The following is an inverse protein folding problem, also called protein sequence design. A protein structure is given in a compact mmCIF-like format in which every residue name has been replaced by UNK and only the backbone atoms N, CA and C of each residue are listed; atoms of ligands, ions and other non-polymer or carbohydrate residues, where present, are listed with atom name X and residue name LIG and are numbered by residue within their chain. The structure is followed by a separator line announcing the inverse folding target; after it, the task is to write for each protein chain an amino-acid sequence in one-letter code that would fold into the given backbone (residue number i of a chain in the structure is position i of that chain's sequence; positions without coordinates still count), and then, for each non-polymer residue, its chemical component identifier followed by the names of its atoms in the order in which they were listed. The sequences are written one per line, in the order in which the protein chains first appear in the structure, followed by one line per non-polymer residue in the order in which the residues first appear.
data_IF_552646601313
#
_entry.id   IF_552646601313
#
_cell.length_a   1.000
_cell.length_b   1.000
_cell.length_c   1.000
_cell.angle_alpha   90.00
_cell.angle_beta   90.00
_cell.angle_gamma   90.00
#
_symmetry.space_group_name_H-M   'P 1'
#
loop_
_entity.id
_entity.type
_entity.pdbx_description
1 polymer ?
#
# COMPACT_ATOMS: atom_id res chain seq x y z
N UNK A 1 -59.86 39.09 -29.33
CA UNK A 1 -60.76 37.93 -29.50
C UNK A 1 -60.52 36.96 -28.84
N UNK A 2 -61.05 36.13 -28.06
CA UNK A 2 -60.51 34.81 -28.11
C UNK A 2 -61.01 33.98 -28.44
N UNK A 3 -59.98 32.61 -28.39
CA UNK A 3 -60.39 31.41 -29.05
C UNK A 3 -59.68 30.06 -28.17
N UNK A 4 -60.35 29.33 -28.33
CA UNK A 4 -60.39 27.65 -27.41
C UNK A 4 -60.54 26.57 -27.61
N UNK A 5 -60.27 25.22 -27.21
CA UNK A 5 -59.34 24.83 -26.79
C UNK A 5 -58.12 24.94 -27.54
N UNK A 6 -57.58 24.20 -28.01
CA UNK A 6 -57.60 22.42 -28.04
C UNK A 6 -56.03 21.66 -27.79
N UNK A 7 -55.31 21.19 -26.75
CA UNK A 7 -55.70 19.65 -26.27
C UNK A 7 -55.12 18.69 -26.85
N UNK A 8 -53.95 18.21 -26.60
CA UNK A 8 -52.55 17.39 -27.24
C UNK A 8 -51.90 16.86 -26.00
N UNK A 9 -51.43 15.61 -25.61
CA UNK A 9 -50.54 15.23 -24.92
C UNK A 9 -49.23 14.46 -25.28
N UNK A 10 -48.43 15.49 -24.95
CA UNK A 10 -47.03 15.22 -25.27
C UNK A 10 -46.26 14.45 -23.99
N UNK A 11 -46.03 13.31 -24.24
CA UNK A 11 -45.53 12.35 -23.21
C UNK A 11 -43.84 12.91 -23.75
N UNK A 12 -43.02 13.51 -22.74
CA UNK A 12 -41.66 13.30 -23.33
C UNK A 12 -41.10 12.52 -22.33
N UNK A 13 -40.86 11.67 -23.22
CA UNK A 13 -39.76 10.18 -22.89
C UNK A 13 -38.60 10.73 -22.29
N UNK A 14 -38.62 9.80 -20.71
CA UNK A 14 -37.05 9.85 -20.07
C UNK A 14 -36.33 9.24 -20.61
N UNK A 15 -34.92 9.46 -21.23
CA UNK A 15 -33.87 8.11 -21.43
C UNK A 15 -33.84 7.51 -20.38
N UNK A 16 -34.14 6.36 -20.14
CA UNK A 16 -33.85 5.22 -19.59
C UNK A 16 -32.55 4.56 -19.53
N UNK A 17 -31.37 5.40 -19.10
CA UNK A 17 -29.44 5.00 -19.22
C UNK A 17 -28.82 5.96 -19.06
N UNK A 18 -28.06 5.39 -18.32
CA UNK A 18 -26.75 5.87 -18.07
C UNK A 18 -26.02 5.07 -17.44
N UNK A 19 -26.62 4.27 -16.35
CA UNK A 19 -26.09 3.43 -15.09
C UNK A 19 -24.79 2.60 -15.59
N UNK A 20 -25.31 1.81 -16.49
CA UNK A 20 -24.37 1.05 -17.15
C UNK A 20 -22.83 1.47 -18.35
N UNK A 21 -23.43 2.85 -18.96
CA UNK A 21 -22.33 3.64 -19.55
C UNK A 21 -21.41 4.20 -18.74
N UNK A 22 -21.98 4.80 -17.70
CA UNK A 22 -21.00 5.49 -16.46
C UNK A 22 -20.11 3.95 -15.67
N UNK A 23 -20.79 3.11 -15.47
CA UNK A 23 -19.92 1.87 -15.20
C UNK A 23 -18.82 1.55 -15.90
N UNK A 24 -19.22 1.30 -17.04
CA UNK A 24 -18.01 1.03 -18.33
C UNK A 24 -16.75 2.05 -18.65
N UNK A 25 -17.68 3.18 -18.80
CA UNK A 25 -16.83 4.30 -18.80
C UNK A 25 -15.66 4.60 -17.42
N UNK A 26 -16.07 4.21 -16.65
CA UNK A 26 -15.29 4.22 -14.98
C UNK A 26 -14.09 2.89 -15.63
N UNK A 27 -14.80 1.56 -15.64
CA UNK A 27 -13.73 0.42 -15.77
C UNK A 27 -12.75 1.02 -17.07
N UNK A 28 -13.16 1.47 -18.12
CA UNK A 28 -12.27 1.97 -19.17
C UNK A 28 -11.33 3.02 -19.06
N UNK A 29 -12.00 4.04 -18.56
CA UNK A 29 -10.84 5.18 -18.35
C UNK A 29 -9.49 4.45 -17.06
N UNK A 30 -10.39 3.73 -16.31
CA UNK A 30 -9.26 2.99 -15.29
C UNK A 30 -8.70 1.84 -16.27
N UNK A 31 -8.82 1.51 -17.01
CA UNK A 31 -7.43 1.08 -18.09
C UNK A 31 -6.95 1.75 -18.83
N UNK A 32 -7.10 2.87 -19.15
CA UNK A 32 -6.50 4.11 -19.81
C UNK A 32 -5.31 4.54 -19.17
N UNK A 33 -5.40 4.51 -17.82
CA UNK A 33 -4.23 5.38 -16.91
C UNK A 33 -3.03 4.57 -16.84
N UNK A 34 -2.85 3.58 -18.02
CA UNK A 34 -1.52 2.56 -18.05
C UNK A 34 -0.22 2.93 -17.83
N UNK A 35 -0.20 4.29 -18.08
CA UNK A 35 1.12 5.32 -18.74
C UNK A 35 2.09 5.42 -18.41
N UNK A 36 2.82 4.15 -17.54
CA UNK A 36 4.57 4.32 -16.94
C UNK A 36 4.63 5.16 -15.75
N UNK A 37 3.83 4.82 -14.30
CA UNK A 37 4.11 5.86 -13.25
C UNK A 37 5.35 5.24 -12.53
N UNK A 38 6.68 5.15 -13.21
CA UNK A 38 8.15 4.64 -12.73
C UNK A 38 8.64 6.13 -12.32
N UNK A 39 9.66 5.71 -11.30
CA UNK A 39 10.21 7.21 -11.05
C UNK A 39 11.58 6.50 -11.94
N UNK A 40 12.26 7.37 -12.69
CA UNK A 40 13.18 7.48 -13.22
C UNK A 40 14.83 7.69 -12.47
N UNK A 41 14.21 7.15 -11.07
CA UNK A 41 15.74 7.10 -10.14
C UNK A 41 15.68 5.85 -9.79
N UNK A 42 16.41 4.88 -10.00
CA UNK A 42 16.71 3.27 -9.20
C UNK A 42 16.31 3.39 -7.72
N UNK A 43 15.79 2.21 -7.17
CA UNK A 43 15.58 2.53 -5.87
C UNK A 43 14.55 2.94 -5.18
N UNK A 44 13.86 3.94 -6.18
CA UNK A 44 12.78 4.33 -5.64
C UNK A 44 11.54 3.86 -5.80
N UNK A 45 10.58 3.62 -5.35
CA UNK A 45 9.09 2.82 -5.67
C UNK A 45 8.13 3.96 -5.93
N UNK A 46 7.41 4.18 -6.76
CA UNK A 46 6.04 5.49 -6.78
C UNK A 46 5.22 4.13 -6.69
N UNK A 47 4.25 4.54 -5.08
CA UNK A 47 3.18 3.44 -4.76
C UNK A 47 2.00 4.33 -5.26
N UNK A 48 2.12 5.97 -5.97
CA UNK A 48 0.42 6.28 -5.85
C UNK A 48 1.21 7.48 -6.13
N UNK A 49 0.63 8.55 -7.04
CA UNK A 49 1.13 9.79 -7.24
C UNK A 49 1.58 10.92 -6.62
N UNK A 50 1.34 10.68 -5.11
CA UNK A 50 1.88 11.09 -3.95
C UNK A 50 2.55 10.75 -2.63
N UNK A 51 2.88 9.13 -2.96
CA UNK A 51 3.55 8.28 -2.02
C UNK A 51 4.87 7.39 -2.73
N UNK A 52 6.09 7.40 -2.40
CA UNK A 52 7.20 6.81 -2.64
C UNK A 52 7.54 6.02 -1.82
N UNK A 53 7.68 4.56 -2.18
CA UNK A 53 8.55 3.70 -1.05
C UNK A 53 10.27 3.69 -1.38
N UNK A 54 11.09 3.90 -0.54
CA UNK A 54 12.31 3.47 -0.75
C UNK A 54 12.93 2.68 0.57
N UNK A 55 14.40 2.64 0.15
CA UNK A 55 15.33 2.08 1.26
C UNK A 55 16.13 3.50 1.18
N UNK A 56 17.12 4.06 2.44
CA UNK A 56 18.32 4.93 2.69
C UNK A 56 19.04 5.02 1.45
N UNK A 57 19.74 4.09 0.98
CA UNK A 57 20.67 4.46 -0.37
C UNK A 57 19.94 4.47 -1.16
N UNK A 58 18.96 4.82 -1.68
CA UNK A 58 18.29 5.44 -2.83
C UNK A 58 17.87 7.05 -2.41
N UNK A 59 18.36 7.63 -1.25
CA UNK A 59 17.62 8.88 -0.56
C UNK A 59 18.61 10.00 -0.54
N UNK A 60 18.37 10.79 -1.83
CA UNK A 60 19.19 11.72 -2.80
C UNK A 60 18.46 13.13 -2.76
N UNK A 61 18.97 14.07 -1.85
CA UNK A 61 18.33 15.36 -2.19
C UNK A 61 18.25 16.16 -3.50
N UNK A 62 18.70 16.02 -4.39
CA UNK A 62 18.56 15.97 -6.12
C UNK A 62 17.80 15.32 -6.48
N UNK A 63 16.88 14.40 -5.65
CA UNK A 63 15.92 13.62 -6.22
C UNK A 63 14.43 13.80 -6.01
N UNK A 64 14.86 14.26 -4.43
CA UNK A 64 13.69 14.47 -3.93
C UNK A 64 13.28 16.13 -4.37
N UNK A 65 13.96 16.85 -4.87
CA UNK A 65 13.51 18.38 -5.41
C UNK A 65 12.80 18.31 -6.74
N UNK A 66 13.47 17.36 -7.54
CA UNK A 66 12.89 16.48 -8.40
C UNK A 66 11.49 15.98 -8.79
N UNK A 67 11.34 15.24 -7.70
CA UNK A 67 10.10 15.12 -7.18
C UNK A 67 8.99 15.59 -6.84
N UNK A 68 8.83 16.94 -6.60
CA UNK A 68 8.32 17.27 -5.39
C UNK A 68 7.74 16.91 -4.13
N UNK A 69 9.06 16.19 -3.35
CA UNK A 69 9.03 15.73 -2.13
C UNK A 69 8.40 16.80 -1.18
N UNK A 70 7.63 16.51 -0.68
CA UNK A 70 6.99 17.78 0.44
C UNK A 70 7.06 17.29 1.89
N UNK A 71 7.08 16.25 2.05
CA UNK A 71 7.28 15.25 3.25
C UNK A 71 8.50 14.01 3.47
N UNK A 72 8.82 13.50 4.57
CA UNK A 72 9.90 13.03 4.28
C UNK A 72 9.56 12.32 5.43
N UNK A 73 9.32 10.72 5.18
CA UNK A 73 8.84 9.76 6.80
C UNK A 73 10.08 8.65 6.86
N UNK A 74 10.94 8.77 8.16
CA UNK A 74 12.16 8.18 8.31
C UNK A 74 11.39 7.06 9.33
N UNK A 75 11.91 5.71 8.67
CA UNK A 75 11.09 4.32 9.94
C UNK A 75 12.43 3.19 10.32
N UNK A 76 13.68 4.32 10.87
CA UNK A 76 14.84 3.59 10.79
C UNK A 76 15.57 4.33 12.07
N UNK A 77 15.07 3.78 13.22
CA UNK A 77 16.22 4.97 14.29
C UNK A 77 17.53 4.47 14.31
N UNK A 78 17.63 3.31 13.56
CA UNK A 78 19.66 3.33 13.66
C UNK A 78 20.35 4.03 12.66
N UNK A 79 19.85 4.75 11.70
CA UNK A 79 20.29 5.86 10.42
C UNK A 79 20.69 7.51 11.28
N UNK A 80 21.31 7.86 10.56
CA UNK A 80 21.44 9.29 10.81
C UNK A 80 19.78 9.88 10.44
N UNK A 81 19.69 11.64 10.83
CA UNK A 81 18.34 12.31 9.71
C UNK A 81 18.70 12.16 8.59
N UNK A 82 17.48 12.34 7.90
CA UNK A 82 17.82 12.29 6.66
C UNK A 82 18.36 13.02 6.02
N UNK A 83 18.90 13.28 4.80
CA UNK A 83 19.75 14.68 3.81
C UNK A 83 18.32 15.56 3.27
N UNK A 84 17.56 16.22 3.62
CA UNK A 84 16.80 17.06 3.26
C UNK A 84 17.08 18.03 2.01
N UNK A 85 16.72 18.11 1.13
CA UNK A 85 16.37 18.82 0.18
C UNK A 85 16.57 20.47 0.13
N UNK A 86 17.52 21.36 -0.32
CA UNK A 86 18.13 22.36 0.11
C UNK A 86 17.19 23.39 -0.45
N UNK A 87 15.93 23.48 -1.23
CA UNK A 87 15.09 24.64 -2.26
C UNK A 87 13.72 24.63 -1.05
N UNK A 88 13.68 23.77 -0.18
CA UNK A 88 12.12 23.75 0.31
C UNK A 88 12.53 22.72 1.30
N UNK A 89 12.45 22.44 2.78
CA UNK A 89 12.49 22.05 3.72
C UNK A 89 10.87 21.18 3.44
N UNK A 90 11.50 19.98 3.30
CA UNK A 90 9.75 19.11 3.72
C UNK A 90 9.46 19.00 5.33
N UNK A 91 8.51 18.35 5.25
CA UNK A 91 7.84 18.13 6.49
C UNK A 91 8.89 16.66 7.08
N UNK A 92 9.28 16.30 8.27
CA UNK A 92 10.16 15.15 8.45
C UNK A 92 9.64 14.82 9.87
N UNK A 93 8.97 13.48 9.57
CA UNK A 93 8.80 12.56 10.82
C UNK A 93 9.70 11.72 10.79
N UNK A 94 10.39 11.02 12.03
CA UNK A 94 11.28 10.07 12.37
C UNK A 94 10.45 8.79 13.60
N UNK A 95 10.26 7.94 12.80
CA UNK A 95 9.97 6.97 13.35
C UNK A 95 10.59 5.59 14.36
N UNK A 96 10.51 5.73 15.62
CA UNK A 96 11.80 5.07 16.49
C UNK A 96 11.47 4.08 16.85
N UNK A 97 11.16 3.07 15.34
CA UNK A 97 10.89 1.27 15.51
C UNK A 97 11.92 0.70 14.72
N UNK A 98 12.18 -0.12 15.62
CA UNK A 98 13.19 -1.75 15.13
C UNK A 98 12.11 -2.62 14.82
N UNK A 99 13.53 -3.04 13.24
CA UNK A 99 12.57 -4.24 12.48
C UNK A 99 13.18 -5.52 13.25
N UNK A 100 11.75 -5.59 13.97
CA UNK A 100 11.64 -6.79 14.43
C UNK A 100 10.24 -6.97 15.24
N UNK A 101 9.83 -8.24 14.97
CA UNK A 101 8.36 -8.73 15.67
C UNK A 101 7.94 -8.77 16.65
N UNK A 102 8.63 -8.35 17.38
CA UNK A 102 7.66 -7.65 18.60
C UNK A 102 8.06 -6.36 19.24
N UNK A 103 8.44 -5.74 17.84
CA UNK A 103 8.31 -4.05 17.88
C UNK A 103 6.90 -3.35 17.75
N UNK A 104 5.71 -3.23 18.64
CA UNK A 104 4.97 -2.72 18.24
C UNK A 104 5.04 -1.40 17.33
N UNK A 105 4.62 -1.61 15.87
CA UNK A 105 4.33 -0.54 14.94
C UNK A 105 3.17 0.00 15.01
N UNK A 106 1.71 -0.68 15.12
CA UNK A 106 0.70 -0.33 15.01
C UNK A 106 0.27 0.85 15.57
N UNK A 107 0.93 1.90 16.82
CA UNK A 107 0.63 2.85 17.07
C UNK A 107 0.89 3.93 16.45
N UNK A 108 1.86 3.66 15.46
CA UNK A 108 2.26 4.69 14.10
C UNK A 108 1.92 4.72 12.89
N UNK A 109 0.68 4.00 12.76
CA UNK A 109 0.02 3.54 11.20
C UNK A 109 -0.88 4.55 11.93
N UNK A 110 -1.76 5.03 12.25
CA UNK A 110 -2.64 6.36 12.06
C UNK A 110 -1.98 7.21 11.65
N UNK A 111 -0.80 7.55 12.66
CA UNK A 111 0.24 8.99 12.37
C UNK A 111 0.28 8.70 11.36
N UNK A 112 1.25 7.93 10.57
CA UNK A 112 1.56 7.77 9.21
C UNK A 112 0.66 7.95 8.00
N UNK A 113 -0.12 7.21 8.10
CA UNK A 113 -1.60 7.35 7.00
C UNK A 113 -2.12 8.36 6.94
N UNK A 114 -2.07 9.49 8.08
CA UNK A 114 -3.00 10.43 8.02
C UNK A 114 -1.87 11.26 7.51
N UNK A 115 -0.75 11.78 7.74
CA UNK A 115 0.14 12.55 7.51
C UNK A 115 0.30 12.23 5.99
N UNK A 116 0.31 11.21 5.58
CA UNK A 116 0.80 10.58 4.09
C UNK A 116 -0.86 11.36 3.22
N UNK A 117 -1.73 11.22 3.69
CA UNK A 117 -3.18 11.24 3.16
C UNK A 117 -3.31 13.58 3.40
N UNK A 118 -2.62 13.96 4.44
CA UNK A 118 -2.61 15.66 4.47
C UNK A 118 -1.35 15.68 3.13
N UNK A 119 -0.50 15.36 3.04
CA UNK A 119 0.53 15.35 1.81
C UNK A 119 -0.30 14.85 0.39
N UNK A 120 -1.05 14.71 0.45
CA UNK A 120 -1.48 13.91 -0.97
C UNK A 120 -2.84 15.01 -1.09
N UNK A 121 -3.49 15.03 0.03
CA UNK A 121 -4.72 16.76 -0.17
C UNK A 121 -4.44 17.41 -0.56
N UNK A 122 -2.75 18.09 0.06
CA UNK A 122 -2.24 19.35 -0.26
C UNK A 122 -1.50 19.47 -1.73
N UNK A 123 -1.45 18.66 -2.32
CA UNK A 123 -1.15 17.97 -3.97
C UNK A 123 0.45 17.79 -3.82
N UNK A 124 0.90 17.37 -2.54
CA UNK A 124 2.37 17.35 -2.05
C UNK A 124 2.91 16.11 -2.50
N UNK A 125 3.78 15.23 -2.18
CA UNK A 125 4.26 13.75 -2.06
C UNK A 125 5.25 13.48 -1.06
N UNK A 126 5.01 12.82 -0.27
CA UNK A 126 5.66 11.81 0.62
C UNK A 126 6.23 10.45 0.31
N UNK A 127 7.89 10.89 0.30
CA UNK A 127 9.14 9.84 0.86
C UNK A 127 8.75 8.95 2.00
N UNK A 128 8.90 7.94 1.71
CA UNK A 128 8.82 6.94 2.94
C UNK A 128 9.65 5.74 2.98
N UNK A 129 10.63 5.74 3.88
CA UNK A 129 11.54 5.16 3.64
C UNK A 129 12.01 4.40 5.17
N UNK A 130 13.02 3.32 5.42
CA UNK A 130 13.86 1.96 6.28
C UNK A 130 15.37 2.21 5.85
N UNK A 131 16.18 1.22 5.88
CA UNK A 131 17.52 1.08 5.97
C UNK A 131 16.89 0.35 4.56
N UNK A 132 16.71 -0.87 4.00
CA UNK A 132 15.89 -1.76 2.97
C UNK A 132 15.07 -1.06 2.25
N UNK A 133 13.72 -0.48 2.65
CA UNK A 133 12.28 0.20 2.04
C UNK A 133 11.81 -1.94 2.09
N UNK A 134 11.87 -2.47 2.85
CA UNK A 134 11.85 -3.87 2.79
C UNK A 134 10.35 -3.70 3.73
N UNK A 135 10.42 -3.76 5.04
CA UNK A 135 9.51 -4.32 6.13
C UNK A 135 8.74 -3.01 6.60
N UNK A 136 9.85 -2.33 7.60
CA UNK A 136 9.14 -1.24 8.24
C UNK A 136 8.19 0.09 7.18
N UNK A 137 9.19 0.46 6.64
CA UNK A 137 8.75 1.45 5.48
C UNK A 137 7.44 1.21 4.65
N UNK A 138 7.49 -0.24 4.54
CA UNK A 138 6.37 -0.96 3.28
C UNK A 138 5.58 -0.84 4.37
N UNK A 139 5.29 -1.52 5.89
CA UNK A 139 3.80 -1.83 6.41
C UNK A 139 3.62 0.07 6.46
N UNK A 140 4.13 0.97 6.90
CA UNK A 140 3.36 2.05 6.95
C UNK A 140 2.69 2.58 5.42
N UNK A 141 3.06 2.18 4.78
CA UNK A 141 2.50 2.22 3.16
C UNK A 141 1.13 2.00 3.31
N UNK A 142 1.57 -0.09 3.35
CA UNK A 142 0.04 -0.60 3.56
C UNK A 142 -0.87 0.10 4.52
N UNK A 143 -0.86 0.29 5.77
CA UNK A 143 -1.79 0.81 6.69
C UNK A 143 -2.13 1.86 6.44
N UNK A 144 -1.95 2.70 5.39
CA UNK A 144 -2.34 4.19 4.43
C UNK A 144 -3.00 3.99 3.77
N UNK A 145 -2.59 2.92 2.63
CA UNK A 145 -3.47 2.03 1.45
C UNK A 145 -4.60 1.18 2.06
N UNK A 146 -4.29 0.84 2.91
CA UNK A 146 -5.64 0.25 3.80
C UNK A 146 -6.84 1.20 4.41
N UNK A 147 -6.20 2.40 5.08
CA UNK A 147 -7.03 3.53 5.30
C UNK A 147 -7.48 4.34 4.79
N UNK A 148 -6.70 4.92 3.54
CA UNK A 148 -7.14 5.91 3.13
C UNK A 148 -7.15 5.39 1.42
N UNK A 149 -6.56 4.63 0.65
CA UNK A 149 -6.86 4.31 -0.51
C UNK A 149 -8.12 2.83 -0.42
N UNK A 150 -8.70 2.55 0.49
CA UNK A 150 -9.96 1.64 0.34
C UNK A 150 -9.40 0.34 -0.13
N UNK A 151 -8.03 0.19 -0.08
CA UNK A 151 -7.29 -1.61 -0.37
C UNK A 151 -8.21 -2.14 1.14
N UNK A 152 -8.09 -3.65 1.00
CA UNK A 152 -7.78 -4.68 1.33
C UNK A 152 -6.12 -5.25 2.19
N UNK A 153 -5.53 -5.57 2.77
CA UNK A 153 -4.72 -6.02 2.97
C UNK A 153 -3.75 -6.75 2.09
N UNK A 154 -4.80 -7.99 1.93
CA UNK A 154 -4.36 -8.80 0.34
C UNK A 154 -3.70 -7.34 -0.74
N UNK A 155 -5.16 -6.36 -1.03
CA UNK A 155 -4.92 -5.63 -2.46
C UNK A 155 -3.90 -4.92 -2.39
N UNK A 156 -3.54 -4.40 -1.07
CA UNK A 156 -2.16 -3.17 -0.98
C UNK A 156 -1.16 -3.99 -0.55
N UNK A 157 -0.72 -5.21 -0.34
CA UNK A 157 0.20 -6.20 -0.63
C UNK A 157 1.18 -6.42 -2.07
N UNK A 158 -0.15 -6.72 -2.55
CA UNK A 158 -0.49 -7.32 -4.45
C UNK A 158 0.26 -6.10 -4.77
N UNK A 159 -0.73 -5.10 -4.81
CA UNK A 159 0.24 -3.63 -5.22
C UNK A 159 1.56 -3.04 -4.98
N UNK A 160 2.13 -3.11 -3.97
CA UNK A 160 3.38 -2.83 -3.37
C UNK A 160 3.84 -3.77 -3.80
N UNK A 161 3.92 -4.85 -3.57
CA UNK A 161 4.81 -6.16 -4.12
C UNK A 161 4.75 -5.85 -5.82
N UNK A 162 4.20 -5.62 -6.53
CA UNK A 162 4.02 -5.35 -7.86
C UNK A 162 5.21 -4.70 -8.31
N UNK A 163 5.08 -3.35 -7.27
CA UNK A 163 5.90 -1.92 -8.35
C UNK A 163 7.41 -2.37 -7.59
N UNK A 164 7.74 -2.76 -6.09
CA UNK A 164 8.55 -3.13 -5.39
C UNK A 164 8.73 -4.62 -4.96
N UNK A 165 9.33 -5.63 -5.98
CA UNK A 165 9.61 -7.33 -5.45
C UNK A 165 9.93 -7.59 -4.12
N UNK A 166 10.86 -6.78 -3.49
CA UNK A 166 11.49 -7.05 -2.21
C UNK A 166 11.13 -6.53 -1.40
N UNK A 167 9.73 -6.43 -1.53
CA UNK A 167 8.58 -5.90 -0.08
C UNK A 167 8.27 -6.81 0.59
N UNK A 168 8.70 -7.23 2.07
CA UNK A 168 8.62 -8.28 2.86
C UNK A 168 8.57 -7.47 4.53
N UNK A 169 7.31 -6.93 4.73
CA UNK A 169 7.11 -7.11 6.35
C UNK A 169 7.43 -8.32 7.30
N UNK A 170 7.97 -8.29 8.41
CA UNK A 170 8.17 -9.53 9.40
C UNK A 170 6.87 -9.44 9.46
N UNK A 171 6.37 -10.76 10.40
CA UNK A 171 5.56 -11.71 10.90
C UNK A 171 4.72 -10.75 11.98
N UNK A 172 5.18 -9.76 12.92
CA UNK A 172 4.41 -8.82 13.91
C UNK A 172 3.95 -8.25 13.06
N UNK A 173 4.97 -7.20 12.26
CA UNK A 173 3.90 -6.31 11.59
C UNK A 173 2.62 -6.88 10.21
N UNK A 174 2.74 -8.18 9.93
CA UNK A 174 1.96 -8.60 9.34
C UNK A 174 0.91 -8.62 9.92
N UNK A 175 0.95 -9.56 11.46
CA UNK A 175 -0.43 -9.41 12.14
C UNK A 175 -0.87 -8.34 12.57
N UNK A 176 -0.28 -7.27 12.82
CA UNK A 176 -0.52 -5.85 13.10
C UNK A 176 -1.13 -5.01 11.91
N UNK A 177 -1.25 -5.40 10.66
CA UNK A 177 -1.92 -4.68 9.99
C UNK A 177 -2.95 -5.87 9.97
N UNK A 178 -3.07 -6.86 10.03
CA UNK A 178 -4.21 -7.74 10.05
C UNK A 178 -5.10 -7.06 10.63
N UNK A 179 -4.48 -6.81 12.44
CA UNK A 179 -5.20 -6.21 12.92
C UNK A 179 -5.74 -4.86 12.77
N UNK A 180 -5.50 -4.42 12.19
CA UNK A 180 -5.55 -2.62 11.63
C UNK A 180 -6.52 -2.62 10.51
N UNK A 181 -6.40 -3.68 9.78
CA UNK A 181 -7.54 -3.71 8.59
C UNK A 181 -9.13 -4.46 9.46
N UNK A 182 -8.93 -5.47 10.51
CA UNK A 182 -10.10 -5.73 10.96
C UNK A 182 -10.71 -4.93 11.55
N UNK A 183 -9.81 -3.87 12.56
CA UNK A 183 -10.54 -2.89 13.73
C UNK A 183 -11.28 -1.76 12.24
N UNK A 184 -10.59 -1.18 11.35
CA UNK A 184 -11.18 -0.65 10.18
C UNK A 184 -12.24 -1.18 9.66
N UNK A 185 -12.15 -2.13 8.94
CA UNK A 185 -13.40 -2.82 8.09
C UNK A 185 -14.30 -3.92 8.44
N UNK A 186 -13.90 -4.14 10.02
CA UNK A 186 -14.75 -5.71 10.62
C UNK A 186 -14.50 -6.62 10.04
N UNK A 187 -13.74 -6.99 9.48
CA UNK A 187 -13.01 -8.51 8.83
C UNK A 187 -12.07 -8.00 8.33
N UNK A 188 -10.87 -9.38 8.24
CA UNK A 188 -9.40 -9.20 7.34
C UNK A 188 -9.43 -10.29 6.30
N UNK A 189 -8.62 -9.52 5.29
CA UNK A 189 -8.48 -10.36 4.08
C UNK A 189 -7.09 -11.25 3.64
N UNK A 190 -6.35 -11.42 4.88
CA UNK A 190 -5.22 -12.49 4.83
C UNK A 190 -5.20 -12.92 6.42
N UNK A 191 -5.02 -14.43 6.31
CA UNK A 191 -4.90 -15.20 7.48
C UNK A 191 -3.26 -15.66 7.62
N UNK A 192 -3.01 -15.54 9.16
CA UNK A 192 -1.38 -16.70 9.46
C UNK A 192 -1.87 -18.04 9.32
N UNK A 193 -0.68 -18.55 8.36
CA UNK A 193 -0.60 -20.12 8.46
C UNK A 193 0.40 -20.27 9.05
N UNK A 194 0.51 -21.51 10.14
CA UNK A 194 1.88 -22.18 10.29
C UNK A 194 2.75 -23.09 9.30
N UNK A 195 3.70 -22.79 8.84
CA UNK A 195 4.77 -23.63 8.38
C UNK A 195 5.60 -24.79 9.16
N UNK A 196 5.38 -25.90 9.10
CA UNK A 196 6.62 -27.03 9.67
C UNK A 196 7.47 -27.00 8.97
N UNK A 197 8.19 -26.51 7.51
CA UNK A 197 9.18 -26.64 7.43
C UNK A 197 9.97 -25.23 7.79
N UNK A 198 9.14 -24.49 8.41
CA UNK A 198 9.60 -23.18 8.97
C UNK A 198 9.93 -23.13 10.55
N UNK A 199 9.11 -23.73 10.96
CA UNK A 199 8.51 -23.70 12.40
C UNK A 199 8.29 -22.48 12.81
N UNK A 200 7.66 -21.70 12.32
CA UNK A 200 6.55 -20.70 12.34
C UNK A 200 5.28 -20.48 11.05
N UNK A 201 4.67 -19.25 11.87
CA UNK A 201 3.92 -18.48 11.51
C UNK A 201 4.31 -17.64 10.24
N UNK A 202 3.31 -17.87 9.29
CA UNK A 202 3.48 -16.76 7.77
C UNK A 202 2.28 -16.31 7.12
N UNK A 203 2.26 -15.26 6.66
CA UNK A 203 1.08 -14.74 6.36
C UNK A 203 0.21 -15.49 4.67
N UNK A 204 -0.61 -15.79 4.80
CA UNK A 204 -1.12 -16.91 3.86
C UNK A 204 -0.72 -16.64 2.31
N UNK A 205 -0.45 -15.06 2.17
CA UNK A 205 -0.38 -14.37 0.69
C UNK A 205 1.25 -15.03 0.27
N UNK A 206 1.77 -15.57 1.21
CA UNK A 206 3.38 -15.92 0.75
C UNK A 206 3.27 -17.33 0.94
N UNK A 207 2.21 -17.90 1.11
CA UNK A 207 1.95 -19.79 0.82
C UNK A 207 2.62 -20.56 -0.22
N UNK A 208 2.10 -19.72 -1.36
CA UNK A 208 2.73 -20.14 -2.60
C UNK A 208 3.98 -20.07 -3.18
N UNK A 209 5.16 -19.17 -2.08
CA UNK A 209 6.49 -19.09 -2.04
C UNK A 209 7.21 -20.40 -1.04
N UNK A 210 6.51 -20.99 -0.11
CA UNK A 210 7.14 -21.73 0.43
C UNK A 210 6.48 -23.22 0.50
N UNK A 211 5.60 -23.49 -0.40
CA UNK A 211 4.69 -24.47 -0.70
C UNK A 211 5.82 -25.76 -1.14
N UNK A 212 6.31 -25.59 -2.10
CA UNK A 212 7.54 -26.55 -3.14
C UNK A 212 8.15 -27.42 -1.60
N UNK A 213 8.88 -26.14 -0.46
CA UNK A 213 9.55 -26.52 0.53
C UNK A 213 8.63 -27.44 1.47
N UNK A 214 7.40 -26.89 1.80
CA UNK A 214 6.51 -27.58 2.89
C UNK A 214 6.61 -28.77 2.38
N UNK A 215 6.29 -29.41 0.96
CA UNK A 215 5.76 -30.66 0.29
C UNK A 215 7.28 -31.46 0.89
N UNK A 216 8.14 -31.02 0.11
CA UNK A 216 9.59 -31.55 0.92
C UNK A 216 9.46 -32.30 2.00
N UNK A 217 9.13 -31.48 3.39
CA UNK A 217 9.64 -31.63 4.37
C UNK A 217 8.30 -32.21 5.04
N UNK A 218 7.17 -32.31 4.61
CA UNK A 218 6.06 -33.62 4.98
C UNK A 218 6.48 -35.04 4.25
N UNK A 219 7.09 -34.78 3.36
CA UNK A 219 7.01 -36.08 2.74
C UNK A 219 8.71 -36.90 3.14
N UNK A 220 9.54 -36.07 3.20
CA UNK A 220 10.69 -35.93 4.21
C UNK A 220 10.22 -36.73 5.94
N UNK A 221 9.74 -35.59 6.70
CA UNK A 221 8.97 -36.54 7.78
C UNK A 221 8.28 -37.74 7.96
N UNK A 222 7.78 -37.67 7.12
CA UNK A 222 7.22 -39.24 6.66
C UNK A 222 7.74 -40.45 6.97
N UNK A 223 8.49 -39.91 5.87
CA UNK A 223 9.57 -41.20 5.43
C UNK A 223 10.60 -41.61 6.41
N UNK A 224 10.77 -40.71 7.67
CA UNK A 224 11.17 -40.91 9.21
C UNK A 224 10.50 -41.62 9.98
N UNK A 225 8.64 -41.73 9.92
CA UNK A 225 8.04 -42.06 10.81
C UNK A 225 7.95 -43.65 10.56
N UNK A 226 8.68 -44.03 9.08
CA UNK A 226 8.29 -45.64 8.85
C UNK A 226 9.66 -46.28 8.36
N UNK A 227 10.94 -46.03 9.83
CA UNK A 227 11.88 -46.89 9.89
C UNK A 227 11.88 -46.63 11.64
#
# INVERSE_FOLDING_TARGET
MQELIVGGIAISAVPFANETVEKENRQNQLSASKLEDHTPFPGLSRLTPSLILCGAAAVVPAHMDKLGVSCVINVAPELPDTPLPSQKSPLYLRIMAQDRSEVDLSKHFDEAADLIEEVRLSGGCTLIHCVAGVSRSASLCLAYLIKHAGMSLREAYKHVQAIRPQVRPNSGFFQQLRRYELELRGSSSVAMVYFASLDKEIPDILEPEYRAMEDFYQRYRSSLKRR
#
